data_IF_127380502236
#
_entry.id   IF_127380502236
#
_cell.length_a   1.000
_cell.length_b   1.000
_cell.length_c   1.000
_cell.angle_alpha   90.00
_cell.angle_beta   90.00
_cell.angle_gamma   90.00
#
_symmetry.space_group_name_H-M   'P 1'
#
loop_
_entity.id
_entity.type
_entity.pdbx_description
1 polymer ?
#
# COMPACT_ATOMS: atom_id res chain seq x y z
N UNK A 1 -17.10 7.40 8.86
CA UNK A 1 -17.31 9.05 8.03
C UNK A 1 -17.42 8.52 6.56
N UNK A 2 -17.43 9.39 5.55
CA UNK A 2 -18.46 9.67 4.31
C UNK A 2 -16.98 9.21 4.17
N UNK A 3 -16.84 8.45 2.58
CA UNK A 3 -15.29 8.37 1.61
C UNK A 3 -14.96 9.53 1.13
N UNK A 4 -15.69 10.35 0.62
CA UNK A 4 -15.37 12.01 0.14
C UNK A 4 -14.58 12.73 1.30
N UNK A 5 -15.16 12.67 2.44
CA UNK A 5 -14.30 13.14 3.81
C UNK A 5 -13.41 12.58 3.65
N UNK A 6 -13.08 11.45 3.84
CA UNK A 6 -11.84 10.48 4.00
C UNK A 6 -10.70 11.04 2.95
N UNK A 7 -11.27 10.60 1.83
CA UNK A 7 -10.94 11.21 0.53
C UNK A 7 -9.96 12.55 0.87
N UNK A 8 -10.66 13.39 1.26
CA UNK A 8 -10.22 15.37 1.23
C UNK A 8 -9.18 14.61 2.72
N UNK A 9 -9.30 14.23 3.56
CA UNK A 9 -7.98 14.10 4.21
C UNK A 9 -6.84 13.41 3.73
N UNK A 10 -7.15 12.31 2.97
CA UNK A 10 -5.53 11.61 2.64
C UNK A 10 -5.14 12.32 1.22
N UNK A 11 -6.21 13.33 0.43
CA UNK A 11 -5.51 14.33 -0.71
C UNK A 11 -4.48 15.40 0.33
N UNK A 12 -4.97 15.87 1.55
CA UNK A 12 -4.09 16.64 2.55
C UNK A 12 -3.12 16.17 3.07
N UNK A 13 -2.93 14.55 3.05
CA UNK A 13 -2.00 14.54 3.68
C UNK A 13 -1.33 13.65 2.68
N UNK A 14 -1.67 13.73 1.33
CA UNK A 14 -0.75 13.40 0.20
C UNK A 14 0.04 14.23 -0.45
N UNK A 15 -0.36 15.66 0.00
CA UNK A 15 0.62 17.19 -0.26
C UNK A 15 1.59 17.13 0.65
N UNK A 16 1.47 16.57 1.99
CA UNK A 16 2.63 17.09 3.22
C UNK A 16 3.89 15.79 2.49
N UNK A 17 3.61 14.23 1.87
CA UNK A 17 4.16 13.54 1.55
C UNK A 17 5.43 14.58 0.45
N UNK A 18 6.72 14.75 0.79
CA UNK A 18 7.61 15.66 0.25
C UNK A 18 8.54 14.25 -0.45
N UNK A 19 9.34 15.31 -1.38
CA UNK A 19 10.60 14.41 -1.76
C UNK A 19 11.48 13.46 -0.90
N UNK A 20 11.62 14.45 -0.16
CA UNK A 20 12.48 14.01 1.09
C UNK A 20 11.64 12.94 1.88
N UNK A 21 10.54 12.68 1.50
CA UNK A 21 9.84 11.50 2.40
C UNK A 21 10.15 10.41 1.68
N UNK A 22 9.90 10.44 0.24
CA UNK A 22 10.03 9.26 -0.73
C UNK A 22 11.65 9.22 -0.39
N UNK A 23 12.50 9.80 -0.53
CA UNK A 23 13.54 9.69 -0.44
C UNK A 23 14.50 8.68 0.97
N UNK A 24 13.75 8.99 1.70
CA UNK A 24 14.04 8.60 3.23
C UNK A 24 13.25 7.00 3.54
N UNK A 25 12.07 7.32 2.65
CA UNK A 25 11.65 6.20 2.36
C UNK A 25 12.04 4.91 1.71
N UNK A 26 12.74 5.35 0.85
CA UNK A 26 13.40 4.59 0.17
C UNK A 26 14.86 4.07 1.11
N UNK A 27 15.66 5.05 1.45
CA UNK A 27 16.62 4.51 2.86
C UNK A 27 16.53 3.62 3.32
N UNK A 28 14.84 4.08 3.88
CA UNK A 28 14.21 2.56 5.02
C UNK A 28 14.00 1.25 4.40
N UNK A 29 13.32 1.35 3.52
CA UNK A 29 12.79 0.07 2.55
C UNK A 29 14.17 -0.85 2.56
N UNK A 30 15.38 -0.02 2.04
CA UNK A 30 16.80 -0.68 1.36
C UNK A 30 17.02 -1.48 2.71
N UNK A 31 17.77 -0.23 3.92
CA UNK A 31 18.65 -0.99 4.95
C UNK A 31 16.84 -2.09 5.67
N UNK A 32 15.89 -2.20 5.72
CA UNK A 32 14.84 -3.06 6.02
C UNK A 32 15.24 -4.38 5.55
N UNK A 33 15.42 -4.46 4.63
CA UNK A 33 15.66 -5.97 3.31
C UNK A 33 16.70 -5.59 2.95
N UNK A 34 17.59 -5.56 3.90
CA UNK A 34 19.13 -5.53 3.32
C UNK A 34 19.75 -7.53 3.48
N UNK A 35 19.03 -8.40 4.08
CA UNK A 35 19.17 -9.65 4.36
C UNK A 35 18.28 -10.51 3.06
N UNK A 36 17.77 -10.09 2.65
CA UNK A 36 16.99 -10.67 1.15
C UNK A 36 18.03 -10.69 0.09
N UNK A 37 17.54 -11.44 -0.94
CA UNK A 37 18.24 -11.85 -2.25
C UNK A 37 18.61 -10.49 -3.10
N UNK A 38 19.55 -9.75 -3.33
CA UNK A 38 19.90 -8.28 -3.87
C UNK A 38 18.34 -8.34 -5.38
N UNK A 39 18.37 -9.74 -6.29
CA UNK A 39 17.75 -9.44 -7.14
C UNK A 39 15.96 -8.83 -6.73
N UNK A 40 15.59 -9.75 -5.75
CA UNK A 40 14.56 -9.79 -4.74
C UNK A 40 14.35 -8.30 -4.30
N UNK A 41 15.12 -7.95 -3.86
CA UNK A 41 15.31 -6.50 -2.84
C UNK A 41 15.01 -5.74 -4.02
N UNK A 42 16.26 -5.79 -4.81
CA UNK A 42 16.29 -4.33 -6.42
C UNK A 42 14.83 -4.20 -6.53
N UNK A 43 13.90 -5.51 -7.33
CA UNK A 43 12.72 -5.48 -8.02
C UNK A 43 12.00 -4.82 -7.31
N UNK A 44 11.53 -5.60 -6.21
CA UNK A 44 10.57 -5.18 -5.02
C UNK A 44 10.94 -3.55 -4.94
N UNK A 45 11.69 -2.77 -4.65
CA UNK A 45 11.90 -1.37 -4.51
C UNK A 45 11.78 -0.52 -5.33
N UNK A 46 11.95 -1.05 -6.64
CA UNK A 46 11.94 -0.75 -8.22
C UNK A 46 10.38 -0.76 -8.27
N UNK A 47 9.49 -1.43 -7.95
CA UNK A 47 7.92 -1.62 -8.47
C UNK A 47 7.66 -0.53 -7.02
N UNK A 48 7.88 -0.91 -5.68
CA UNK A 48 7.41 0.00 -4.58
C UNK A 48 7.19 1.69 -4.87
N UNK A 49 9.05 2.33 -5.28
CA UNK A 49 8.94 3.76 -5.89
C UNK A 49 8.47 3.84 -7.32
N UNK A 50 7.75 3.06 -7.66
CA UNK A 50 7.12 3.37 -9.44
C UNK A 50 5.99 3.62 -8.84
N UNK A 51 4.96 2.50 -8.45
CA UNK A 51 3.75 2.04 -8.27
C UNK A 51 2.98 3.51 -7.10
N UNK A 52 3.88 3.30 -5.80
CA UNK A 52 3.62 4.33 -4.67
C UNK A 52 3.04 5.68 -5.15
N UNK A 53 4.50 6.14 -5.82
CA UNK A 53 4.61 7.66 -6.31
C UNK A 53 3.52 8.06 -7.16
N UNK A 54 2.75 6.95 -8.07
CA UNK A 54 1.51 6.76 -8.91
C UNK A 54 0.46 7.33 -8.55
N UNK A 55 0.51 6.07 -7.33
CA UNK A 55 -1.11 6.22 -6.76
C UNK A 55 -1.06 7.70 -6.16
N UNK A 56 0.30 8.30 -5.36
CA UNK A 56 0.34 9.69 -4.55
C UNK A 56 -0.03 10.50 -5.59
N UNK A 57 0.36 10.63 -6.71
CA UNK A 57 0.01 11.46 -7.78
C UNK A 57 -1.66 11.35 -8.05
N UNK A 58 -2.24 10.10 -8.23
CA UNK A 58 -3.62 9.86 -8.91
C UNK A 58 -4.59 10.64 -7.54
N UNK A 59 -4.03 10.65 -6.51
CA UNK A 59 -5.25 11.19 -5.12
C UNK A 59 -4.55 12.87 -5.23
N UNK A 60 -3.14 13.22 -5.43
CA UNK A 60 -3.41 14.47 -5.47
C UNK A 60 -4.04 15.27 -7.05
N UNK A 61 -4.68 14.32 -7.87
CA UNK A 61 -5.30 14.85 -9.04
C UNK A 61 -6.87 14.49 -9.43
N UNK A 62 -7.00 13.86 -8.41
CA UNK A 62 -8.81 13.43 -8.37
C UNK A 62 -9.26 14.54 -7.71
N UNK A 63 -10.33 14.83 -8.00
CA UNK A 63 -11.14 16.09 -7.08
C UNK A 63 -12.30 15.18 -6.38
N UNK A 64 -12.88 15.49 -5.50
CA UNK A 64 -13.99 14.63 -4.44
C UNK A 64 -15.54 14.52 -4.47
N UNK A 65 -15.51 15.22 -6.06
CA UNK A 65 -16.61 14.89 -6.78
C UNK A 65 -16.54 13.72 -7.78
N UNK A 66 -15.04 13.21 -7.78
CA UNK A 66 -14.75 11.74 -8.71
C UNK A 66 -14.51 10.64 -7.85
N UNK A 67 -15.11 10.62 -6.25
CA UNK A 67 -15.31 9.83 -5.36
C UNK A 67 -16.41 9.46 -5.64
N UNK A 68 -17.01 7.95 -5.47
CA UNK A 68 -18.40 7.52 -5.00
C UNK A 68 -18.44 8.19 -3.59
N UNK A 69 -19.74 8.22 -3.16
CA UNK A 69 -20.24 8.70 -1.71
C UNK A 69 -20.58 7.48 -0.68
N UNK A 70 -20.32 6.93 -0.44
CA UNK A 70 -20.53 5.72 0.76
C UNK A 70 -19.90 5.87 2.25
N UNK A 71 -20.50 5.00 2.92
CA UNK A 71 -19.78 4.60 4.46
C UNK A 71 -18.55 4.26 4.80
N UNK A 72 -17.69 4.73 5.44
CA UNK A 72 -16.41 3.83 5.90
C UNK A 72 -16.67 4.05 7.45
N UNK A 73 -16.72 2.31 7.77
CA UNK A 73 -16.48 2.38 9.06
C UNK A 73 -15.38 2.70 10.37
N UNK A 74 -15.09 3.85 10.62
CA UNK A 74 -14.13 4.62 11.36
C UNK A 74 -12.85 3.67 12.33
N UNK A 75 -13.44 2.25 12.75
CA UNK A 75 -12.78 1.32 13.43
C UNK A 75 -12.36 0.63 12.46
N UNK A 76 -12.68 0.56 10.91
CA UNK A 76 -11.47 0.27 10.19
C UNK A 76 -10.14 0.55 9.72
N UNK A 77 -10.60 1.87 9.99
CA UNK A 77 -9.72 2.58 9.35
C UNK A 77 -8.37 2.64 10.40
N UNK A 78 -8.83 2.76 11.20
CA UNK A 78 -7.90 2.68 12.77
C UNK A 78 -7.52 1.66 12.81
N UNK A 79 -7.88 -0.01 12.41
CA UNK A 79 -7.15 -1.24 12.25
C UNK A 79 -6.14 -1.06 11.42
N UNK A 80 -6.82 -0.97 10.25
CA UNK A 80 -5.61 -0.44 9.44
C UNK A 80 -4.31 0.02 9.55
N UNK A 81 -4.90 1.20 9.80
CA UNK A 81 -3.90 2.66 10.92
C UNK A 81 -2.78 1.94 11.29
N UNK A 82 -3.38 1.07 12.74
CA UNK A 82 -2.80 0.55 13.84
C UNK A 82 -1.86 -0.85 13.31
N UNK A 83 -2.50 -1.27 12.05
CA UNK A 83 -1.78 -2.63 11.54
C UNK A 83 -0.08 -1.69 10.98
N UNK A 84 -0.34 -1.00 9.71
CA UNK A 84 0.66 -0.17 9.50
C UNK A 84 1.75 0.36 10.40
N UNK A 85 0.84 0.59 11.74
CA UNK A 85 2.36 1.23 12.45
C UNK A 85 2.89 0.09 13.77
N UNK A 86 2.54 -0.73 13.26
CA UNK A 86 2.91 -1.91 14.03
C UNK A 86 4.26 -3.02 13.29
N UNK A 87 4.06 -2.24 11.97
CA UNK A 87 4.86 -3.10 11.00
C UNK A 87 6.12 -2.22 10.76
N UNK A 88 7.29 -3.10 10.33
CA UNK A 88 8.63 -2.57 9.86
C UNK A 88 9.66 -1.89 11.24
N UNK A 89 10.79 -2.13 10.98
CA UNK A 89 12.04 -1.78 12.26
C UNK A 89 12.10 -0.14 12.47
N UNK A 90 12.28 -0.42 13.75
CA UNK A 90 12.47 1.67 14.22
C UNK A 90 14.39 2.25 13.45
N UNK A 91 14.10 2.36 12.65
CA UNK A 91 15.54 2.42 11.58
C UNK A 91 15.09 4.30 11.18
N UNK A 92 16.36 5.09 10.90
CA UNK A 92 15.74 5.74 10.39
C UNK A 92 15.13 6.28 8.94
N UNK A 93 14.42 7.33 8.79
CA UNK A 93 13.01 7.02 7.47
C UNK A 93 12.30 6.54 7.52
N UNK A 94 11.59 5.52 9.03
CA UNK A 94 10.63 5.38 9.64
C UNK A 94 9.17 6.16 8.95
N UNK A 95 9.45 7.29 9.89
CA UNK A 95 8.55 8.10 9.39
C UNK A 95 7.55 8.63 8.36
N UNK A 96 9.26 9.10 7.05
CA UNK A 96 8.69 9.26 6.52
C UNK A 96 8.07 8.06 5.25
N UNK A 97 8.84 6.96 5.62
CA UNK A 97 7.65 5.59 5.25
C UNK A 97 6.25 5.27 5.71
N UNK A 98 6.42 5.12 6.93
CA UNK A 98 4.87 5.41 7.33
C UNK A 98 3.93 6.24 6.66
N UNK A 99 4.09 7.91 6.57
CA UNK A 99 3.35 9.15 6.25
C UNK A 99 3.32 8.16 5.07
N UNK A 100 3.73 8.14 3.95
CA UNK A 100 3.74 7.66 2.55
C UNK A 100 2.71 6.08 2.56
N UNK A 101 3.07 5.24 3.57
CA UNK A 101 2.23 3.80 3.15
C UNK A 101 1.04 4.09 3.54
N UNK A 102 0.69 5.04 4.32
CA UNK A 102 -0.19 5.07 5.61
C UNK A 102 -1.49 5.66 4.56
N UNK A 103 -0.75 7.20 3.63
CA UNK A 103 -1.48 7.56 2.98
C UNK A 103 -2.29 6.46 1.31
N UNK A 104 -1.08 5.86 0.95
CA UNK A 104 -1.08 5.42 0.01
C UNK A 104 -2.34 3.99 -0.20
N UNK A 105 -1.94 3.25 1.40
CA UNK A 105 -2.52 2.18 1.55
C UNK A 105 -4.07 2.09 1.92
N UNK A 106 -4.47 3.80 2.45
CA UNK A 106 -5.86 3.52 2.92
C UNK A 106 -6.83 4.08 1.90
N UNK A 107 -5.83 4.99 0.71
CA UNK A 107 -6.50 5.31 -0.79
C UNK A 107 -6.90 4.06 -1.38
N UNK A 108 -6.04 3.18 -1.21
CA UNK A 108 -6.23 1.88 -1.66
C UNK A 108 -7.03 0.33 -1.44
N UNK A 109 -7.41 0.82 0.05
CA UNK A 109 -8.50 -0.28 0.96
C UNK A 109 -9.54 0.67 0.78
N UNK A 110 -9.29 1.83 0.62
CA UNK A 110 -11.23 2.40 1.18
C UNK A 110 -11.48 3.11 -0.02
N UNK A 111 -11.13 3.59 -0.84
CA UNK A 111 -11.12 4.69 -2.28
C UNK A 111 -10.96 3.78 -3.73
N UNK A 112 -10.29 3.02 -3.76
CA UNK A 112 -9.86 3.01 -5.00
C UNK A 112 -9.43 1.19 -5.19
N UNK A 113 -9.94 0.27 -4.28
CA UNK A 113 -10.32 -1.35 -3.90
C UNK A 113 -8.93 -1.48 -5.19
N UNK A 114 -8.03 -1.73 -5.40
CA UNK A 114 -6.86 -1.91 -5.86
C UNK A 114 -5.89 -2.76 -5.05
N UNK A 115 -5.31 -3.93 -5.66
CA UNK A 115 -3.98 -4.57 -4.80
C UNK A 115 -3.14 -3.31 -4.55
N UNK A 116 -2.70 -3.78 -3.10
CA UNK A 116 -1.94 -2.66 -2.20
C UNK A 116 -0.19 -2.93 -2.85
N UNK A 117 -0.19 -3.97 -3.47
CA UNK A 117 1.11 -3.82 -4.49
C UNK A 117 0.51 -4.01 -5.79
N UNK A 118 2.14 -3.42 -6.92
CA UNK A 118 2.21 -3.37 -7.70
C UNK A 118 1.90 -4.91 -8.67
N UNK A 119 0.87 -4.56 -10.10
CA UNK A 119 1.16 -6.29 -10.62
C UNK A 119 2.47 -6.54 -10.75
N UNK A 120 3.38 -6.00 -11.07
CA UNK A 120 4.56 -6.35 -11.39
C UNK A 120 5.64 -6.92 -10.51
N UNK A 121 5.03 -6.34 -8.99
CA UNK A 121 5.48 -6.88 -7.92
C UNK A 121 5.92 -8.59 -8.08
N UNK A 122 6.78 -8.88 -7.90
CA UNK A 122 7.36 -10.20 -7.87
C UNK A 122 7.58 -10.86 -6.41
N UNK A 123 6.56 -11.51 -5.58
CA UNK A 123 6.96 -12.16 -4.78
C UNK A 123 7.84 -13.93 -4.82
N UNK A 124 8.23 -13.98 -3.59
CA UNK A 124 8.82 -15.37 -3.35
C UNK A 124 8.57 -16.51 -4.32
N UNK A 125 9.68 -17.11 -5.18
CA UNK A 125 9.08 -18.23 -6.02
C UNK A 125 8.87 -17.42 -7.78
N UNK A 126 8.81 -15.70 -7.78
CA UNK A 126 8.58 -14.86 -8.92
C UNK A 126 7.26 -15.05 -9.29
N UNK A 127 6.35 -15.28 -8.73
CA UNK A 127 5.07 -15.30 -8.89
C UNK A 127 4.70 -13.64 -8.43
N UNK A 128 3.55 -13.59 -9.39
CA UNK A 128 2.83 -12.12 -9.32
C UNK A 128 1.60 -12.17 -9.02
N UNK A 129 0.75 -11.03 -8.92
CA UNK A 129 -0.41 -10.79 -8.87
C UNK A 129 -1.39 -11.03 -10.28
N UNK A 130 -2.15 -11.62 -10.03
CA UNK A 130 -3.15 -11.63 -11.31
C UNK A 130 -3.95 -11.32 -11.35
N UNK A 131 -4.46 -10.44 -12.47
CA UNK A 131 -6.09 -9.84 -12.74
C UNK A 131 -6.71 -10.94 -13.82
N UNK A 132 -7.92 -11.31 -13.57
CA UNK A 132 -8.72 -12.35 -13.92
C UNK A 132 -10.02 -11.82 -14.24
N UNK A 133 -10.63 -11.45 -14.70
CA UNK A 133 -12.43 -11.31 -14.91
C UNK A 133 -12.71 -10.07 -14.01
N UNK A 134 -12.11 -9.03 -14.14
CA UNK A 134 -12.41 -8.55 -12.94
C UNK A 134 -12.01 -8.32 -11.81
N UNK A 135 -11.04 -9.48 -11.38
CA UNK A 135 -10.94 -9.69 -9.60
C UNK A 135 -9.23 -10.11 -9.65
N UNK A 136 -8.26 -9.55 -8.85
CA UNK A 136 -7.06 -9.86 -8.27
C UNK A 136 -6.88 -10.90 -7.73
N UNK A 137 -5.88 -11.75 -7.87
CA UNK A 137 -5.35 -13.18 -7.59
C UNK A 137 -4.24 -13.13 -6.93
N UNK A 138 -3.72 -12.94 -5.67
CA UNK A 138 -2.73 -12.91 -4.72
C UNK A 138 -1.69 -13.88 -4.52
N UNK A 139 -0.44 -14.57 -5.12
CA UNK A 139 0.36 -15.57 -4.84
C UNK A 139 0.42 -15.79 -3.26
N UNK A 140 0.58 -15.50 -2.24
CA UNK A 140 0.59 -15.31 -0.66
C UNK A 140 0.04 -14.94 0.11
N UNK A 141 -1.77 -14.71 -0.25
CA UNK A 141 -2.56 -14.30 0.38
C UNK A 141 -3.12 -15.08 1.70
N UNK A 142 -2.94 -16.06 1.68
CA UNK A 142 -3.00 -16.73 2.96
C UNK A 142 -2.04 -17.74 3.85
N UNK A 143 -0.78 -17.00 2.99
CA UNK A 143 0.75 -17.97 3.45
C UNK A 143 1.00 -16.84 4.48
N UNK A 144 0.15 -15.41 4.72
CA UNK A 144 0.99 -14.04 4.98
C UNK A 144 -0.44 -14.15 5.69
N UNK A 145 -1.24 -14.65 6.31
CA UNK A 145 -2.64 -14.47 7.18
C UNK A 145 -2.20 -14.22 8.65
N UNK A 146 -1.80 -13.46 9.17
CA UNK A 146 -1.38 -13.39 10.36
C UNK A 146 -1.30 -11.66 11.04
N UNK A 147 -1.37 -11.86 12.31
CA UNK A 147 -1.42 -10.41 12.95
C UNK A 147 -0.37 -9.46 12.41
N UNK A 148 0.64 -9.86 11.78
CA UNK A 148 1.65 -8.98 11.32
C UNK A 148 1.82 -8.51 10.17
N UNK A 149 1.02 -8.81 9.22
CA UNK A 149 0.52 -8.67 7.86
C UNK A 149 -0.50 -7.94 7.73
N UNK A 150 -0.69 -6.68 6.22
CA UNK A 150 -2.01 -5.88 5.81
C UNK A 150 -2.80 -6.64 4.78
N UNK A 151 -2.19 -8.07 5.02
CA UNK A 151 -2.98 -8.88 3.43
C UNK A 151 -4.82 -8.97 3.74
N UNK A 152 -5.32 -9.09 5.33
CA UNK A 152 -6.64 -8.78 5.53
C UNK A 152 -7.60 -8.10 4.51
N UNK A 153 -6.49 -6.94 4.45
CA UNK A 153 -7.09 -5.34 3.98
C UNK A 153 -7.39 -5.51 2.41
N UNK A 154 -6.31 -6.22 1.93
CA UNK A 154 -5.94 -6.16 0.62
C UNK A 154 -7.27 -7.01 -0.59
N UNK A 155 -7.84 -6.27 -1.22
CA UNK A 155 -8.95 -6.22 -2.42
C UNK A 155 -8.77 -8.05 -2.77
N UNK A 156 -7.45 -8.76 -3.28
CA UNK A 156 -6.83 -9.79 -3.65
C UNK A 156 -7.28 -10.94 -2.82
N UNK A 157 -7.65 -11.86 -3.80
CA UNK A 157 -8.49 -13.13 -3.88
C UNK A 157 -7.04 -14.03 -3.16
N UNK A 158 -7.26 -15.07 -3.24
CA UNK A 158 -6.13 -16.39 -3.28
C UNK A 158 -5.76 -16.85 -4.31
N UNK A 159 -4.72 -17.14 -4.83
CA UNK A 159 -4.37 -17.87 -6.18
C UNK A 159 -4.74 -18.89 -6.54
N UNK A 160 -5.18 -19.72 -5.32
CA UNK A 160 -5.68 -21.01 -5.46
C UNK A 160 -7.33 -20.76 -5.82
N UNK A 161 -7.92 -19.87 -6.10
CA UNK A 161 -9.14 -19.52 -6.37
C UNK A 161 -9.84 -19.22 -7.48
N UNK A 162 -8.55 -19.15 -8.30
CA UNK A 162 -8.83 -18.71 -9.89
C UNK A 162 -9.29 -19.88 -11.06
#
# INVERSE_FOLDING_TARGET
>A
MKSRKFFSKLKEESYDVSIFDLMNAKVYLEKDMTYLPQDYKKGYIEDFFTFFPEVLKEIKNKTEEEIEDFEIEDEEIKRVELRLCSMGSKQTGRESYEKLVKTVINYLIFINERPLHALTTRFPGGKQIIEKNGNYYCPIKNAQSNELSICEFCICKDLNEL
#
